data_IF_294816598191
#
_entry.id   IF_294816598191
#
_cell.length_a   1.000
_cell.length_b   1.000
_cell.length_c   1.000
_cell.angle_alpha   90.00
_cell.angle_beta   90.00
_cell.angle_gamma   90.00
#
_symmetry.space_group_name_H-M   'P 1'
#
loop_
_entity.id
_entity.type
_entity.pdbx_description
1 polymer ?
#
# COMPACT_ATOMS: atom_id res chain seq x y z
N UNK A 1 24.56 -7.32 17.95
CA UNK A 1 24.04 -8.63 16.37
C UNK A 1 22.93 -8.82 17.59
N UNK A 2 21.52 -8.93 16.96
CA UNK A 2 20.35 -10.12 17.49
C UNK A 2 20.84 -11.02 17.02
N UNK A 3 20.56 -12.37 17.61
CA UNK A 3 20.50 -13.75 17.27
C UNK A 3 19.69 -13.73 16.26
N UNK A 4 19.51 -14.42 15.02
CA UNK A 4 18.36 -14.46 14.13
C UNK A 4 17.50 -15.64 14.33
N UNK A 5 16.22 -15.36 14.82
CA UNK A 5 15.51 -16.63 15.28
C UNK A 5 15.44 -17.99 14.32
N UNK A 6 15.04 -18.78 14.72
CA UNK A 6 14.89 -20.06 13.58
C UNK A 6 14.04 -20.01 12.67
N UNK A 7 13.09 -18.85 12.72
CA UNK A 7 12.13 -18.44 11.83
C UNK A 7 12.69 -17.71 10.39
N UNK A 8 13.74 -16.78 11.17
CA UNK A 8 14.28 -15.81 10.13
C UNK A 8 15.43 -16.77 9.34
N UNK A 9 16.48 -17.75 10.06
CA UNK A 9 16.88 -18.98 9.29
C UNK A 9 16.16 -19.68 8.43
N UNK A 10 15.31 -19.95 8.54
CA UNK A 10 14.31 -21.03 7.43
C UNK A 10 13.78 -19.62 6.57
N UNK A 11 13.77 -18.64 6.69
CA UNK A 11 13.33 -17.27 5.87
C UNK A 11 14.34 -17.56 4.77
N UNK A 12 15.35 -17.21 5.64
CA UNK A 12 16.83 -17.08 4.36
C UNK A 12 16.84 -17.82 3.80
N UNK A 13 16.69 -19.29 4.14
CA UNK A 13 17.24 -20.37 3.40
C UNK A 13 16.25 -20.46 1.51
N UNK A 14 15.14 -20.21 1.95
CA UNK A 14 13.78 -20.28 1.32
C UNK A 14 14.16 -19.01 0.07
N UNK A 15 14.46 -17.62 0.63
CA UNK A 15 14.82 -16.21 0.30
C UNK A 15 16.15 -17.14 -1.16
N UNK A 16 16.84 -18.01 -0.49
CA UNK A 16 18.12 -18.23 -1.38
C UNK A 16 17.68 -18.82 -2.87
N UNK A 17 16.38 -19.75 -3.12
CA UNK A 17 15.38 -20.63 -4.37
C UNK A 17 14.72 -19.35 -4.96
N UNK A 18 14.42 -18.22 -4.34
CA UNK A 18 13.72 -17.17 -5.09
C UNK A 18 14.02 -16.94 -6.26
N UNK A 19 15.09 -16.86 -6.97
CA UNK A 19 15.11 -16.75 -8.00
C UNK A 19 14.53 -17.49 -9.08
N UNK A 20 15.06 -18.81 -9.27
CA UNK A 20 14.56 -20.09 -9.35
C UNK A 20 12.86 -19.92 -9.33
N UNK A 21 12.20 -20.12 -8.24
CA UNK A 21 11.42 -20.10 -8.36
C UNK A 21 10.31 -18.72 -8.97
N UNK A 22 11.19 -17.48 -8.84
CA UNK A 22 9.95 -16.84 -10.27
C UNK A 22 10.92 -17.47 -11.27
N UNK A 23 11.45 -17.92 -11.85
CA UNK A 23 12.18 -18.29 -13.05
C UNK A 23 10.95 -19.58 -13.85
N UNK A 24 10.97 -20.22 -12.90
CA UNK A 24 9.92 -21.11 -13.09
C UNK A 24 8.29 -20.67 -13.13
N UNK A 25 7.91 -19.84 -12.37
CA UNK A 25 6.75 -19.24 -12.62
C UNK A 25 6.75 -18.49 -14.03
N UNK A 26 7.92 -17.83 -14.10
CA UNK A 26 8.01 -17.12 -15.60
C UNK A 26 7.24 -18.07 -16.68
N UNK A 27 8.35 -19.25 -16.43
CA UNK A 27 7.77 -20.29 -17.69
C UNK A 27 6.66 -21.40 -17.31
N UNK A 28 5.81 -20.75 -16.02
CA UNK A 28 4.56 -20.82 -15.99
C UNK A 28 4.05 -22.26 -15.09
N UNK A 29 4.84 -22.67 -14.53
CA UNK A 29 5.35 -23.43 -13.55
C UNK A 29 4.20 -23.22 -12.67
N UNK A 30 3.27 -24.12 -12.44
CA UNK A 30 2.01 -24.14 -11.12
C UNK A 30 1.86 -24.74 -10.01
N UNK A 31 1.28 -25.10 -9.25
CA UNK A 31 0.87 -26.13 -8.39
C UNK A 31 -0.17 -27.23 -9.16
N UNK A 32 -1.25 -26.79 -9.65
CA UNK A 32 -2.17 -27.12 -9.98
C UNK A 32 -2.02 -28.65 -11.31
N UNK A 33 -0.78 -28.46 -11.98
CA UNK A 33 -0.67 -29.25 -13.30
C UNK A 33 0.46 -29.22 -13.75
N UNK A 34 0.79 -30.64 -14.08
CA UNK A 34 2.31 -30.59 -14.48
C UNK A 34 2.03 -29.72 -15.91
N UNK A 35 3.52 -29.15 -16.00
CA UNK A 35 3.81 -28.51 -17.41
C UNK A 35 5.07 -29.31 -17.42
N UNK A 36 5.51 -29.01 -19.14
CA UNK A 36 6.83 -29.10 -19.68
C UNK A 36 7.61 -27.92 -18.98
N UNK A 37 8.61 -28.18 -19.17
CA UNK A 37 10.04 -27.55 -18.85
C UNK A 37 10.91 -27.65 -19.75
N UNK A 38 11.01 -26.63 -20.59
CA UNK A 38 12.46 -26.38 -21.80
C UNK A 38 13.52 -26.17 -20.45
N UNK A 39 14.96 -27.08 -20.55
CA UNK A 39 15.71 -26.56 -20.04
C UNK A 39 16.72 -25.24 -20.62
N UNK A 40 16.71 -25.14 -21.92
CA UNK A 40 17.11 -24.48 -22.42
C UNK A 40 16.61 -22.61 -22.05
N UNK A 41 14.79 -22.65 -22.29
CA UNK A 41 14.21 -21.21 -21.61
C UNK A 41 14.88 -21.17 -20.46
N UNK A 42 15.07 -22.00 -19.50
CA UNK A 42 15.06 -21.58 -18.03
C UNK A 42 16.74 -21.48 -18.18
N UNK A 43 17.70 -21.89 -18.48
CA UNK A 43 19.49 -21.37 -18.59
C UNK A 43 19.00 -20.06 -19.62
N UNK A 44 18.29 -19.52 -20.34
CA UNK A 44 18.22 -18.40 -20.58
C UNK A 44 17.56 -17.39 -19.85
N UNK A 45 16.88 -17.53 -19.37
CA UNK A 45 16.32 -16.74 -18.28
C UNK A 45 16.77 -16.42 -16.72
N UNK A 46 17.60 -17.24 -16.83
CA UNK A 46 18.79 -16.78 -15.26
C UNK A 46 20.15 -17.12 -15.86
N UNK A 47 20.16 -16.41 -17.06
CA UNK A 47 21.48 -16.28 -18.01
C UNK A 47 22.66 -17.23 -17.47
N UNK A 48 22.47 -18.33 -17.18
CA UNK A 48 23.35 -19.64 -17.28
C UNK A 48 23.45 -21.10 -18.76
N UNK A 49 24.36 -21.64 -18.16
CA UNK A 49 24.39 -23.17 -19.12
C UNK A 49 23.16 -23.83 -19.00
N UNK A 50 22.47 -24.56 -20.12
CA UNK A 50 21.50 -25.40 -19.85
C UNK A 50 21.96 -26.50 -18.77
N UNK A 51 23.30 -27.39 -18.48
CA UNK A 51 23.90 -28.01 -17.70
C UNK A 51 23.64 -27.54 -16.07
N UNK A 52 23.54 -26.13 -16.19
CA UNK A 52 23.80 -25.40 -14.70
C UNK A 52 21.89 -25.43 -14.36
N UNK A 53 21.00 -25.40 -15.18
CA UNK A 53 19.72 -25.30 -15.12
C UNK A 53 19.18 -26.92 -14.91
N UNK A 54 19.80 -27.52 -15.93
CA UNK A 54 19.61 -29.35 -15.15
C UNK A 54 19.59 -29.43 -13.86
N UNK A 55 21.13 -28.72 -13.48
CA UNK A 55 21.29 -29.09 -11.98
C UNK A 55 20.67 -28.40 -10.67
N UNK A 56 19.97 -27.51 -11.20
CA UNK A 56 19.06 -26.07 -10.03
C UNK A 56 18.08 -26.96 -10.52
N UNK A 57 17.20 -27.64 -11.25
CA UNK A 57 16.38 -28.47 -11.42
C UNK A 57 16.17 -29.97 -10.52
N UNK A 58 17.36 -30.42 -10.80
CA UNK A 58 17.62 -31.80 -9.56
C UNK A 58 17.78 -31.33 -8.15
N UNK A 59 18.08 -29.94 -7.55
CA UNK A 59 18.25 -29.82 -6.48
C UNK A 59 17.12 -29.30 -6.14
N UNK A 60 16.25 -28.51 -6.44
CA UNK A 60 14.90 -28.21 -6.33
C UNK A 60 14.14 -29.43 -6.18
N UNK A 61 14.23 -30.33 -6.98
CA UNK A 61 13.40 -31.70 -6.89
C UNK A 61 14.08 -32.45 -5.44
N UNK A 62 15.16 -32.93 -5.37
CA UNK A 62 16.14 -33.14 -3.93
C UNK A 62 15.17 -32.01 -2.25
N UNK A 63 15.55 -30.84 -2.66
CA UNK A 63 14.86 -30.36 -1.69
C UNK A 63 13.53 -30.13 -1.43
N UNK A 64 12.64 -31.13 -2.34
CA UNK A 64 11.46 -31.20 -2.30
C UNK A 64 10.46 -30.14 -2.91
N UNK A 65 10.74 -28.99 -3.34
CA UNK A 65 10.29 -28.17 -4.28
C UNK A 65 9.44 -28.01 -5.05
N UNK A 66 10.01 -28.80 -5.60
CA UNK A 66 8.74 -29.28 -6.95
C UNK A 66 8.76 -30.95 -7.10
N UNK A 67 7.41 -31.40 -7.85
CA UNK A 67 7.34 -32.24 -8.23
C UNK A 67 7.89 -32.64 -9.57
N UNK A 68 8.67 -34.07 -9.79
CA UNK A 68 8.81 -33.92 -11.47
C UNK A 68 8.51 -35.38 -11.72
N UNK A 69 8.05 -35.40 -13.24
CA UNK A 69 7.40 -36.26 -13.59
C UNK A 69 8.50 -36.43 -15.47
N UNK A 70 9.61 -37.03 -15.74
CA UNK A 70 10.29 -36.87 -16.75
C UNK A 70 10.82 -35.47 -17.15
N UNK A 71 9.80 -34.75 -18.05
CA UNK A 71 10.20 -33.37 -18.28
C UNK A 71 8.70 -32.43 -17.77
N UNK A 72 8.17 -33.04 -16.91
CA UNK A 72 6.76 -32.59 -16.68
C UNK A 72 7.36 -32.19 -15.05
N UNK A 73 6.69 -30.74 -14.67
CA UNK A 73 7.49 -30.41 -13.83
C UNK A 73 6.54 -29.55 -12.96
N UNK A 74 5.84 -29.53 -11.85
CA UNK A 74 5.01 -28.42 -11.17
C UNK A 74 5.79 -28.19 -9.99
N UNK A 75 4.71 -27.18 -8.48
CA UNK A 75 5.00 -26.94 -7.80
C UNK A 75 4.90 -27.91 -6.53
N UNK A 76 5.28 -28.67 -5.78
CA UNK A 76 4.87 -29.47 -4.43
C UNK A 76 4.09 -28.46 -3.38
N UNK A 77 3.40 -29.11 -2.49
CA UNK A 77 3.23 -28.41 -1.31
C UNK A 77 3.96 -27.58 -0.53
N UNK A 78 5.53 -27.74 -0.70
CA UNK A 78 6.55 -26.93 0.03
C UNK A 78 6.53 -26.02 -1.00
N UNK A 79 7.23 -26.42 -2.24
CA UNK A 79 7.53 -25.20 -3.40
C UNK A 79 6.10 -23.94 -3.05
N UNK A 80 4.63 -24.36 -3.13
CA UNK A 80 3.70 -23.54 -3.02
C UNK A 80 4.08 -22.53 -1.61
N UNK A 81 4.30 -23.26 -0.71
CA UNK A 81 4.17 -22.37 0.38
C UNK A 81 5.43 -21.02 0.20
N UNK A 82 6.65 -22.02 -0.15
CA UNK A 82 7.47 -21.15 -0.95
C UNK A 82 7.26 -19.82 -1.64
N UNK A 83 6.71 -20.07 -2.71
CA UNK A 83 5.60 -19.72 -3.35
C UNK A 83 5.05 -17.77 -3.12
N UNK A 84 4.21 -18.60 -2.10
CA UNK A 84 3.45 -17.76 -1.08
C UNK A 84 4.34 -16.61 -0.26
N UNK A 85 5.18 -17.21 0.83
CA UNK A 85 6.10 -16.41 1.03
C UNK A 85 6.93 -15.50 0.35
N UNK A 86 7.07 -15.64 -0.99
CA UNK A 86 7.94 -14.82 -1.78
C UNK A 86 7.07 -13.73 -1.77
N UNK A 87 5.78 -14.01 -2.83
CA UNK A 87 4.86 -13.29 -2.95
C UNK A 87 4.74 -12.49 -1.39
N UNK A 88 4.16 -12.68 -0.43
CA UNK A 88 3.65 -11.81 0.85
C UNK A 88 4.23 -10.94 0.76
N UNK A 89 6.14 -11.62 0.72
CA UNK A 89 7.07 -10.69 1.57
C UNK A 89 7.24 -9.13 -0.10
N UNK A 90 7.03 -9.55 -1.01
CA UNK A 90 6.61 -8.51 -1.89
C UNK A 90 5.77 -7.92 -1.65
N UNK A 91 4.59 -8.16 -1.82
CA UNK A 91 3.63 -7.32 -1.22
C UNK A 91 3.36 -6.32 0.14
N UNK A 92 4.13 -7.32 1.54
CA UNK A 92 4.57 -6.30 2.07
C UNK A 92 5.27 -5.04 2.11
N UNK A 93 6.32 -5.47 1.66
CA UNK A 93 7.33 -4.25 0.64
C UNK A 93 6.89 -3.41 -0.21
N UNK A 94 5.97 -3.67 -1.02
CA UNK A 94 5.12 -2.37 -1.88
C UNK A 94 4.08 -1.74 -1.07
N UNK A 95 3.57 -2.35 0.32
CA UNK A 95 2.76 -1.85 1.04
C UNK A 95 3.32 -0.67 1.76
N UNK A 96 4.68 -1.38 2.40
CA UNK A 96 5.48 -0.41 2.91
C UNK A 96 6.12 0.66 2.20
N UNK A 97 6.14 0.63 0.77
CA UNK A 97 6.77 1.97 -0.15
C UNK A 97 5.36 2.69 -0.48
N UNK A 98 3.96 2.05 -0.12
CA UNK A 98 3.58 2.97 -0.78
C UNK A 98 2.25 3.85 -0.10
N UNK A 99 2.81 3.21 1.83
CA UNK A 99 2.42 3.93 2.64
C UNK A 99 3.15 5.31 3.34
N UNK A 100 2.58 6.51 3.25
CA UNK A 100 3.20 7.41 4.31
C UNK A 100 2.43 7.51 5.54
N UNK A 101 3.33 7.35 6.66
CA UNK A 101 2.87 7.88 8.06
C UNK A 101 2.98 9.37 8.23
N UNK A 102 1.90 9.73 9.13
CA UNK A 102 1.53 11.20 9.74
C UNK A 102 0.88 11.05 10.85
N UNK A 103 1.83 11.82 12.00
CA UNK A 103 0.89 11.61 13.22
C UNK A 103 0.82 12.52 13.83
N UNK A 104 0.19 13.43 15.03
CA UNK A 104 -0.25 14.71 15.74
C UNK A 104 -1.34 14.43 16.31
N UNK A 105 -1.61 15.45 16.82
CA UNK A 105 -2.61 15.74 17.93
C UNK A 105 -3.78 16.62 17.12
N UNK A 106 -5.19 16.31 17.26
CA UNK A 106 -6.43 17.04 17.09
C UNK A 106 -6.55 18.70 17.22
N UNK A 107 -6.91 19.07 16.87
CA UNK A 107 -6.98 20.32 16.54
C UNK A 107 -8.10 20.91 16.18
N UNK A 108 -9.13 21.89 17.01
CA UNK A 108 -10.41 22.75 16.40
C UNK A 108 -9.78 23.48 15.25
N UNK A 109 -10.17 23.38 14.00
CA UNK A 109 -9.87 24.50 13.05
C UNK A 109 -11.25 25.40 12.99
N UNK A 110 -11.18 26.29 12.04
CA UNK A 110 -11.66 27.38 11.74
C UNK A 110 -13.18 27.34 11.64
N UNK A 111 -13.64 25.96 11.28
CA UNK A 111 -15.20 25.55 10.46
C UNK A 111 -15.34 25.31 9.19
N UNK A 112 -14.49 26.51 8.79
CA UNK A 112 -14.62 26.24 7.07
C UNK A 112 -14.99 24.87 6.57
N UNK A 113 -14.25 23.67 6.79
CA UNK A 113 -14.35 22.10 6.57
C UNK A 113 -15.90 22.05 6.00
N UNK A 114 -16.62 22.28 7.34
CA UNK A 114 -18.54 22.25 7.08
C UNK A 114 -19.06 22.35 5.81
N UNK A 115 -18.90 23.78 5.38
CA UNK A 115 -19.19 23.92 4.55
C UNK A 115 -18.41 23.84 3.16
N UNK A 116 -17.33 23.64 3.07
CA UNK A 116 -16.71 22.89 1.74
C UNK A 116 -17.27 21.55 1.80
N UNK A 117 -17.27 20.96 2.79
CA UNK A 117 -17.98 19.87 2.49
C UNK A 117 -19.06 19.28 2.26
N UNK A 118 -19.97 20.18 2.19
CA UNK A 118 -21.45 20.14 1.98
C UNK A 118 -21.68 20.71 0.74
N UNK A 119 -21.09 21.29 -0.36
CA UNK A 119 -20.97 21.31 -1.63
C UNK A 119 -21.21 20.47 -2.52
N UNK A 120 -22.41 20.61 -3.22
CA UNK A 120 -22.75 19.63 -3.84
C UNK A 120 -21.95 18.96 -4.81
N UNK A 121 -20.78 19.81 -5.75
CA UNK A 121 -20.45 19.57 -6.63
C UNK A 121 -19.14 18.89 -6.20
N UNK A 122 -18.22 19.18 -4.75
CA UNK A 122 -17.36 18.47 -4.23
C UNK A 122 -17.74 17.26 -3.96
N UNK A 123 -18.97 17.15 -2.95
CA UNK A 123 -19.69 15.79 -2.31
C UNK A 123 -19.95 14.24 -3.36
N UNK A 124 -20.18 15.09 -4.91
CA UNK A 124 -20.50 14.50 -6.25
C UNK A 124 -19.05 13.37 -6.34
N UNK A 125 -17.79 14.91 -6.64
CA UNK A 125 -16.58 14.27 -6.64
C UNK A 125 -15.75 13.35 -5.89
N UNK A 126 -16.08 13.40 -4.28
CA UNK A 126 -15.66 12.87 -3.41
C UNK A 126 -16.21 11.08 -3.80
N UNK A 127 -17.37 11.09 -3.74
CA UNK A 127 -17.96 9.60 -4.35
C UNK A 127 -17.53 9.07 -5.18
N UNK A 128 -17.54 9.63 -6.02
CA UNK A 128 -17.22 9.12 -7.26
C UNK A 128 -15.68 8.76 -7.12
N UNK A 129 -14.65 9.53 -7.07
CA UNK A 129 -13.33 9.49 -7.03
C UNK A 129 -12.58 8.83 -6.05
N UNK A 130 -13.56 8.53 -4.29
CA UNK A 130 -12.86 8.40 -3.18
C UNK A 130 -13.82 7.14 -3.08
N UNK A 131 -15.06 7.06 -3.37
CA UNK A 131 -16.14 5.77 -2.87
C UNK A 131 -16.59 6.14 -1.77
N UNK A 132 -16.85 7.27 -1.38
CA UNK A 132 -18.05 7.64 -0.09
C UNK A 132 -18.23 8.89 0.09
N UNK A 133 -19.22 9.70 0.38
CA UNK A 133 -19.84 11.07 0.58
C UNK A 133 -19.38 11.51 1.96
N UNK A 134 -18.33 12.71 2.18
CA UNK A 134 -17.69 13.18 3.41
C UNK A 134 -19.17 13.53 4.23
N UNK A 135 -18.44 12.72 5.40
CA UNK A 135 -19.75 14.15 6.71
C UNK A 135 -18.99 15.72 6.57
N UNK A 136 -20.23 15.99 7.20
CA UNK A 136 -19.97 17.89 6.54
C UNK A 136 -19.06 18.30 7.75
N UNK A 137 -17.71 18.31 7.52
CA UNK A 137 -16.69 18.90 8.64
C UNK A 137 -15.28 18.13 7.98
N UNK A 138 -14.29 18.44 8.87
CA UNK A 138 -13.21 17.99 8.80
C UNK A 138 -12.45 17.71 10.14
N UNK A 139 -11.49 16.24 10.01
CA UNK A 139 -10.42 16.47 11.37
C UNK A 139 -9.93 16.74 11.29
N UNK A 140 -8.79 17.75 11.90
CA UNK A 140 -8.04 18.71 11.75
C UNK A 140 -6.85 17.82 12.48
N UNK A 141 -5.73 17.50 12.34
CA UNK A 141 -4.83 17.45 12.55
C UNK A 141 -3.38 18.14 13.07
N UNK A 142 -2.91 18.54 13.95
CA UNK A 142 -1.24 19.08 13.54
C UNK A 142 -0.33 18.13 13.97
N UNK A 143 0.27 18.22 13.00
CA UNK A 143 1.20 16.77 12.99
C UNK A 143 2.47 17.51 13.83
N UNK A 144 3.22 16.49 14.48
CA UNK A 144 4.31 16.59 15.02
C UNK A 144 5.71 16.97 14.40
N UNK A 145 6.37 17.62 14.67
CA UNK A 145 7.33 18.35 13.77
C UNK A 145 8.67 17.34 12.32
N UNK A 146 8.45 16.15 13.24
CA UNK A 146 8.62 14.49 12.49
C UNK A 146 7.96 14.22 11.36
N UNK A 147 6.74 14.44 11.10
CA UNK A 147 5.91 13.87 10.37
C UNK A 147 5.77 15.29 9.39
N UNK A 148 6.25 16.77 9.52
CA UNK A 148 5.67 17.71 8.75
C UNK A 148 6.96 17.40 7.32
N UNK A 149 8.17 16.53 7.02
CA UNK A 149 8.78 16.33 5.94
C UNK A 149 7.64 15.06 4.81
N UNK A 150 6.81 14.35 5.79
CA UNK A 150 5.93 13.12 5.04
C UNK A 150 4.90 14.24 4.75
N UNK A 151 4.44 15.34 5.19
CA UNK A 151 3.18 15.67 4.71
C UNK A 151 3.43 16.93 3.71
N UNK A 152 4.89 17.29 3.39
CA UNK A 152 5.50 17.80 2.40
C UNK A 152 5.83 17.27 1.43
N UNK A 153 6.46 15.74 1.35
CA UNK A 153 6.33 14.57 0.65
C UNK A 153 5.12 14.72 -0.76
N UNK A 154 3.86 14.50 0.80
CA UNK A 154 2.48 14.12 0.14
C UNK A 154 2.27 15.36 -1.12
N UNK A 155 2.11 16.56 -0.83
CA UNK A 155 1.84 18.08 -1.66
C UNK A 155 2.69 17.40 -3.17
N UNK A 156 4.01 16.74 -3.38
CA UNK A 156 4.90 16.61 -4.41
C UNK A 156 4.22 15.44 -5.19
N UNK A 157 4.01 14.75 -4.86
CA UNK A 157 3.35 13.16 -5.10
C UNK A 157 1.91 12.83 -5.87
N UNK A 158 1.65 12.46 -6.66
CA UNK A 158 0.20 12.24 -7.57
C UNK A 158 -0.69 12.12 -6.44
N UNK A 159 -1.37 12.75 -6.59
CA UNK A 159 -2.60 11.77 -5.93
C UNK A 159 -4.16 12.65 -6.58
N UNK A 160 -5.28 12.22 -5.63
CA UNK A 160 -6.71 12.24 -6.49
C UNK A 160 -6.95 13.43 -6.12
N UNK A 161 -7.13 14.26 -7.85
CA UNK A 161 -7.83 15.16 -7.70
C UNK A 161 -9.43 15.40 -7.95
N UNK A 162 -9.73 16.51 -6.73
CA UNK A 162 -10.89 17.12 -6.93
C UNK A 162 -11.00 18.05 -7.57
N UNK A 163 -11.36 18.19 -8.63
CA UNK A 163 -11.03 19.62 -9.64
C UNK A 163 -12.20 20.61 -8.89
N UNK A 164 -11.64 22.18 -9.22
CA UNK A 164 -12.32 23.07 -8.96
C UNK A 164 -13.47 23.69 -10.06
N UNK A 165 -14.23 24.33 -9.24
CA UNK A 165 -15.13 24.73 -10.27
C UNK A 165 -15.83 25.62 -10.07
N UNK A 166 -16.30 26.61 -11.20
CA UNK A 166 -17.37 27.77 -10.88
C UNK A 166 -18.97 28.14 -10.63
N UNK A 167 -19.13 28.45 -9.14
CA UNK A 167 -20.54 28.87 -9.19
C UNK A 167 -20.96 29.89 -8.81
N UNK A 168 -22.01 30.87 -9.42
CA UNK A 168 -22.68 31.96 -9.14
C UNK A 168 -21.63 32.80 -8.83
N UNK A 169 -20.71 33.01 -9.88
CA UNK A 169 -19.73 34.07 -9.87
C UNK A 169 -18.36 34.19 -8.96
N UNK A 170 -18.46 32.71 -8.19
CA UNK A 170 -17.36 32.63 -7.09
C UNK A 170 -16.32 31.39 -7.17
N UNK A 171 -15.06 31.44 -7.70
CA UNK A 171 -14.12 30.14 -7.84
C UNK A 171 -14.22 29.29 -6.71
N UNK A 172 -13.90 28.13 -7.11
CA UNK A 172 -13.58 26.96 -5.51
C UNK A 172 -12.65 26.40 -6.33
N UNK A 173 -11.53 26.10 -5.14
CA UNK A 173 -9.97 25.49 -6.27
C UNK A 173 -10.55 23.98 -6.16
N UNK A 174 -9.33 23.83 -6.48
CA UNK A 174 -9.46 22.08 -6.93
C UNK A 174 -8.39 21.44 -5.88
N UNK A 175 -8.92 20.28 -4.54
CA UNK A 175 -7.57 19.57 -3.82
C UNK A 175 -7.18 18.63 -4.63
N UNK A 176 -6.02 18.18 -3.56
CA UNK A 176 -5.65 17.05 -4.19
C UNK A 176 -5.88 16.10 -2.98
N UNK A 177 -6.37 14.71 -3.04
CA UNK A 177 -6.52 13.90 -1.83
C UNK A 177 -5.83 12.40 -2.06
N UNK A 178 -5.89 12.13 -0.68
CA UNK A 178 -4.81 10.33 -0.98
C UNK A 178 -5.86 10.02 0.06
N UNK A 179 -5.87 8.52 -0.06
CA UNK A 179 -7.22 7.64 0.80
C UNK A 179 -6.20 7.11 2.17
N UNK A 180 -6.66 7.15 3.26
CA UNK A 180 -5.71 6.81 4.17
C UNK A 180 -6.65 5.83 5.12
N UNK A 181 -6.14 5.44 6.10
CA UNK A 181 -6.69 4.94 7.62
C UNK A 181 -6.22 5.70 8.61
N UNK A 182 -6.79 5.25 9.60
CA UNK A 182 -6.87 6.11 10.96
C UNK A 182 -6.50 4.70 11.98
N UNK A 183 -5.54 5.09 12.55
CA UNK A 183 -5.34 3.97 13.95
C UNK A 183 -6.38 4.06 14.85
N UNK A 184 -7.62 2.34 15.02
CA UNK A 184 -8.53 2.11 15.78
C UNK A 184 -9.42 2.50 14.88
N UNK A 185 -10.04 3.07 13.44
CA UNK A 185 -10.63 2.99 12.55
C UNK A 185 -10.34 2.37 11.31
N UNK A 186 -9.56 1.15 11.00
CA UNK A 186 -8.99 1.01 10.14
C UNK A 186 -9.97 0.74 8.66
N UNK A 187 -11.80 0.47 9.69
CA UNK A 187 -12.44 -0.19 8.59
C UNK A 187 -13.60 1.07 7.71
N UNK A 188 -12.89 2.35 8.49
CA UNK A 188 -13.41 3.59 7.85
C UNK A 188 -12.74 4.16 6.82
N UNK A 189 -12.82 3.92 5.85
CA UNK A 189 -12.29 4.85 4.89
C UNK A 189 -12.10 6.26 4.75
N UNK A 190 -11.54 6.75 5.02
CA UNK A 190 -10.55 8.25 4.88
C UNK A 190 -9.72 8.71 4.48
N UNK A 191 -9.78 10.08 3.98
CA UNK A 191 -8.63 10.98 2.76
C UNK A 191 -8.32 11.62 4.08
N UNK A 192 -7.01 12.06 3.12
CA UNK A 192 -6.16 13.21 3.65
C UNK A 192 -6.45 14.43 2.71
N UNK A 193 -6.48 15.56 3.09
CA UNK A 193 -6.55 16.94 1.62
C UNK A 193 -5.32 17.57 2.04
N UNK A 194 -5.11 17.51 0.35
CA UNK A 194 -3.83 18.52 0.34
C UNK A 194 -4.06 19.76 -0.21
N UNK A 195 -4.39 20.76 0.17
CA UNK A 195 -4.73 22.06 0.03
C UNK A 195 -4.00 23.32 -0.28
N UNK A 196 -3.61 23.44 -1.55
CA UNK A 196 -2.37 24.64 -2.09
C UNK A 196 -2.78 25.70 -1.12
N UNK A 197 -3.73 26.42 -1.78
CA UNK A 197 -4.42 27.55 -0.62
C UNK A 197 -5.05 27.58 0.62
N UNK A 198 -4.45 27.32 2.20
CA UNK A 198 -5.28 27.17 3.21
C UNK A 198 -4.71 27.90 4.63
N UNK A 199 -5.26 28.25 4.73
CA UNK A 199 -5.15 29.29 6.40
C UNK A 199 -3.78 28.57 7.07
N UNK A 200 -3.37 27.88 6.62
CA UNK A 200 -3.00 26.51 7.87
C UNK A 200 -1.80 26.35 7.12
N UNK A 201 -0.49 26.41 7.87
CA UNK A 201 0.63 25.72 7.05
C UNK A 201 1.04 23.87 7.15
N UNK A 202 2.12 24.21 6.54
CA UNK A 202 2.14 22.22 6.56
C UNK A 202 2.10 21.52 7.76
N UNK A 203 2.49 21.89 8.35
CA UNK A 203 1.74 21.38 10.33
C UNK A 203 0.77 20.95 10.57
N UNK A 204 -0.85 21.37 9.80
CA UNK A 204 -1.78 21.07 9.96
C UNK A 204 -2.24 20.16 8.15
N UNK A 205 -3.00 18.75 9.23
CA UNK A 205 -3.87 17.86 7.80
C UNK A 205 -4.66 17.79 7.91
N UNK A 206 -5.86 17.79 7.32
CA UNK A 206 -7.31 18.13 7.31
C UNK A 206 -7.71 16.71 6.74
N UNK A 207 -8.38 15.90 7.29
CA UNK A 207 -8.80 14.45 7.05
C UNK A 207 -10.20 14.32 6.75
N UNK A 208 -10.99 13.51 5.61
CA UNK A 208 -12.10 13.37 5.52
C UNK A 208 -12.55 11.92 5.61
N UNK A 209 -14.04 12.10 6.23
CA UNK A 209 -14.52 10.10 6.41
C UNK A 209 -15.87 10.83 6.28
N UNK A 210 -16.35 9.56 6.08
CA UNK A 210 -18.12 9.55 5.78
C UNK A 210 -19.33 9.68 7.33
N UNK A 211 -18.08 9.84 8.12
CA UNK A 211 -18.56 9.82 9.43
C UNK A 211 -17.80 10.66 10.61
N UNK A 212 -18.20 11.15 11.40
CA UNK A 212 -17.33 12.38 12.43
C UNK A 212 -16.47 11.56 13.27
N UNK A 213 -15.39 11.44 12.74
CA UNK A 213 -14.47 10.60 13.15
C UNK A 213 -13.78 11.14 14.72
N UNK A 214 -14.45 12.05 15.00
CA UNK A 214 -14.45 13.07 16.75
C UNK A 214 -15.30 12.27 17.68
N UNK A 215 -16.34 11.45 17.30
CA UNK A 215 -16.90 10.99 18.00
C UNK A 215 -16.72 9.29 17.59
N UNK A 216 -16.68 8.93 16.66
CA UNK A 216 -16.36 7.60 16.55
C UNK A 216 -14.98 7.49 17.10
N UNK A 217 -14.21 7.74 17.32
CA UNK A 217 -13.16 7.44 18.25
C UNK A 217 -12.88 8.14 19.59
N UNK A 218 -14.24 9.01 19.81
CA UNK A 218 -13.92 9.81 21.37
C UNK A 218 -12.86 10.54 21.49
N UNK A 219 -12.53 11.54 20.31
CA UNK A 219 -11.17 12.58 20.11
C UNK A 219 -11.70 13.66 20.41
N UNK A 220 -10.80 14.16 21.07
CA UNK A 220 -10.48 15.29 21.84
C UNK A 220 -9.27 16.38 21.72
N UNK A 221 -9.58 17.82 21.59
CA UNK A 221 -8.37 18.34 21.34
C UNK A 221 -7.02 18.28 21.97
N UNK A 222 -5.80 18.17 21.19
CA UNK A 222 -4.61 16.92 21.80
C UNK A 222 -4.94 15.80 22.00
N UNK A 223 -5.85 14.76 21.78
CA UNK A 223 -6.02 13.64 21.20
C UNK A 223 -4.91 13.19 20.28
N UNK A 224 -3.97 11.60 20.37
CA UNK A 224 -3.19 11.72 19.72
C UNK A 224 -3.91 11.33 18.25
N UNK A 225 -3.05 11.21 17.41
CA UNK A 225 -3.74 10.44 16.27
C UNK A 225 -2.32 10.24 14.90
N UNK A 226 -2.56 8.63 14.67
CA UNK A 226 -2.09 8.18 13.58
C UNK A 226 -2.62 7.91 12.22
N UNK A 227 -1.95 8.20 11.52
CA UNK A 227 -2.72 8.38 9.88
C UNK A 227 -1.90 7.51 8.78
N UNK A 228 -2.17 6.52 8.28
CA UNK A 228 -1.65 5.83 6.89
C UNK A 228 -2.21 6.39 6.03
N UNK A 229 -1.50 6.99 5.06
CA UNK A 229 -1.95 7.64 3.88
C UNK A 229 -1.49 6.85 2.80
N UNK A 230 -2.54 6.11 1.78
CA UNK A 230 -1.88 5.49 0.84
C UNK A 230 -1.63 5.80 -0.50
N UNK A 231 -0.49 5.83 -1.07
CA UNK A 231 0.44 6.70 -2.73
C UNK A 231 0.12 5.55 -3.44
N UNK A 232 -1.30 5.33 -3.74
CA UNK A 232 -1.79 4.36 -5.03
C UNK A 232 -1.32 5.21 -6.58
#
# INVERSE_FOLDING_TARGET
MRSLSHTDHEIREHLKLAPYILALMRLGVTQDSYRELSLTDLAQLLSTTVQNAHRIIRRLEEEGVIERNDRLIKFSEKGQKIVKLIIDTVQKYLQDMTIIELAGQVTSGLGEGRYYMSIEEYKKQFKEKLGFEPYPGTLNVKLYPEYIKNRLLLSKLPGILIEGFEKNGRKFGSVKCFRATIEGAENIPCAVLIIEKTHHGPEIIEIIAPVKLREILNLKDGSPVKVRVSID
#
